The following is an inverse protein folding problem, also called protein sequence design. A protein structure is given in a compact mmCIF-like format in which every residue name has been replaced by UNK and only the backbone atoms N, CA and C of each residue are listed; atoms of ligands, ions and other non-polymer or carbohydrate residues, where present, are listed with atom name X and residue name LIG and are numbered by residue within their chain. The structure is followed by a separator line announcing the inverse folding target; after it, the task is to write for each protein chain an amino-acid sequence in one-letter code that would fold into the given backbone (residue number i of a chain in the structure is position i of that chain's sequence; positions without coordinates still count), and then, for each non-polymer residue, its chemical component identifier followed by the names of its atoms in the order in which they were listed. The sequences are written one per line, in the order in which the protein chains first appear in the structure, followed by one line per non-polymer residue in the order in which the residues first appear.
data_IF_332025541685
#
_entry.id   IF_332025541685
#
_cell.length_a   1.000
_cell.length_b   1.000
_cell.length_c   1.000
_cell.angle_alpha   90.00
_cell.angle_beta   90.00
_cell.angle_gamma   90.00
#
_symmetry.space_group_name_H-M   'P 1'
#
loop_
_entity.id
_entity.type
_entity.pdbx_description
1 polymer ?
#
# COMPACT_ATOMS: atom_id res chain seq x y z
N UNK A 1 45.21 -11.56 9.16
CA UNK A 1 45.23 -10.15 9.34
C UNK A 1 44.82 -9.21 10.79
N UNK A 2 45.66 -8.80 12.02
CA UNK A 2 45.67 -8.51 12.86
C UNK A 2 44.62 -7.33 13.17
N UNK A 3 43.65 -7.58 14.45
CA UNK A 3 42.57 -6.76 14.53
C UNK A 3 42.50 -5.06 14.12
N UNK A 4 43.91 -4.13 14.65
CA UNK A 4 44.21 -2.75 14.29
C UNK A 4 43.71 -2.80 12.87
N UNK A 5 44.54 -3.55 11.64
CA UNK A 5 44.17 -3.71 10.30
C UNK A 5 43.04 -3.80 9.88
N UNK A 6 42.61 -4.58 10.31
CA UNK A 6 40.87 -4.74 9.90
C UNK A 6 40.23 -4.02 10.39
N UNK A 7 40.47 -3.02 11.56
CA UNK A 7 39.15 -2.07 11.90
C UNK A 7 39.80 -0.63 10.63
N UNK A 8 41.29 -0.49 10.49
CA UNK A 8 41.93 0.51 10.38
C UNK A 8 41.30 0.40 8.36
N UNK A 9 41.38 -0.98 7.70
CA UNK A 9 40.66 -1.26 6.56
C UNK A 9 39.10 -1.11 6.50
N UNK A 10 38.42 -1.24 7.40
CA UNK A 10 36.70 -1.08 7.77
C UNK A 10 36.60 0.32 7.53
N UNK A 11 37.18 1.25 8.23
CA UNK A 11 37.02 2.67 8.77
C UNK A 11 37.47 3.70 7.68
N UNK A 12 38.87 3.09 6.92
CA UNK A 12 39.32 3.55 5.85
C UNK A 12 38.24 4.27 4.86
N UNK A 13 38.50 5.88 4.66
CA UNK A 13 37.88 6.38 3.49
C UNK A 13 37.59 5.60 2.12
N UNK A 14 36.80 5.52 1.77
CA UNK A 14 36.65 4.65 0.39
C UNK A 14 37.47 5.20 -0.64
N UNK A 15 38.53 4.79 -1.18
CA UNK A 15 39.30 5.10 -2.40
C UNK A 15 38.14 5.65 -4.17
N UNK A 16 38.58 6.22 -4.08
CA UNK A 16 37.49 6.64 -5.65
C UNK A 16 37.48 6.26 -6.42
N UNK A 17 36.84 4.96 -6.92
CA UNK A 17 36.81 4.28 -7.91
C UNK A 17 36.10 5.17 -9.12
N UNK A 18 36.93 5.43 -10.49
CA UNK A 18 36.03 6.28 -11.11
C UNK A 18 34.41 5.82 -12.37
N UNK A 19 34.58 4.78 -11.85
CA UNK A 19 32.95 3.97 -12.24
C UNK A 19 31.64 4.24 -11.15
N UNK A 20 32.18 4.25 -9.86
CA UNK A 20 30.97 4.73 -8.98
C UNK A 20 30.72 6.24 -8.71
N UNK A 21 29.31 6.65 -8.86
CA UNK A 21 29.30 8.18 -8.80
C UNK A 21 28.60 8.46 -7.22
N UNK A 22 28.26 7.69 -6.74
CA UNK A 22 27.71 8.17 -5.51
C UNK A 22 28.13 7.39 -4.50
N UNK A 23 29.12 7.70 -3.18
CA UNK A 23 29.37 7.79 -2.17
C UNK A 23 28.55 7.58 -1.07
N UNK A 24 27.10 6.72 -1.12
CA UNK A 24 26.31 6.88 0.06
C UNK A 24 26.32 5.95 1.15
N UNK A 25 26.82 6.05 2.09
CA UNK A 25 26.89 5.18 2.97
C UNK A 25 26.09 3.43 3.31
N UNK A 26 26.26 1.88 3.51
CA UNK A 26 25.86 1.24 3.18
C UNK A 26 24.39 1.74 3.94
N UNK A 27 23.09 1.88 3.59
CA UNK A 27 22.31 1.98 3.93
C UNK A 27 21.50 3.18 3.48
N UNK A 28 22.13 4.10 2.80
CA UNK A 28 21.58 5.58 2.54
C UNK A 28 21.41 6.24 0.71
N UNK A 29 21.93 4.80 0.34
CA UNK A 29 21.85 4.71 -1.35
C UNK A 29 19.73 4.93 -1.40
N UNK A 30 19.47 5.18 -2.52
CA UNK A 30 17.88 5.50 -3.08
C UNK A 30 17.11 4.04 -2.88
N UNK A 31 18.66 3.38 -3.61
CA UNK A 31 18.29 1.73 -4.04
C UNK A 31 17.47 1.47 -2.82
N UNK A 32 18.43 1.34 -1.75
CA UNK A 32 18.35 0.88 -0.16
C UNK A 32 17.15 1.20 0.34
N UNK A 33 16.87 2.60 0.45
CA UNK A 33 15.59 3.31 1.15
C UNK A 33 14.40 2.45 0.31
N UNK A 34 14.36 2.41 -0.81
CA UNK A 34 13.90 2.02 -1.89
C UNK A 34 12.87 0.68 -1.63
N UNK A 35 13.91 -0.05 -1.08
CA UNK A 35 14.07 -1.55 -0.89
C UNK A 35 13.16 -1.90 0.63
N UNK A 36 13.91 -1.19 1.63
CA UNK A 36 13.53 -0.69 3.05
C UNK A 36 11.88 0.01 3.09
N UNK A 37 11.39 0.21 2.05
CA UNK A 37 10.04 0.75 2.06
C UNK A 37 9.11 0.11 1.47
N UNK A 38 9.17 -1.00 0.38
CA UNK A 38 8.87 -1.78 -0.08
C UNK A 38 8.33 -3.06 1.07
N UNK A 39 9.33 -3.24 1.96
CA UNK A 39 9.29 -4.24 2.91
C UNK A 39 8.79 -4.11 4.06
N UNK A 40 8.68 -2.56 4.30
CA UNK A 40 7.83 -1.78 5.51
C UNK A 40 6.31 -2.30 4.82
N UNK A 41 6.33 -1.77 3.51
CA UNK A 41 4.92 -1.65 2.87
C UNK A 41 4.10 -3.14 2.90
N UNK A 42 5.04 -3.90 2.55
CA UNK A 42 4.76 -5.73 2.35
C UNK A 42 4.23 -6.27 4.05
N UNK A 43 4.75 -5.53 4.91
CA UNK A 43 4.82 -6.36 6.44
C UNK A 43 3.24 -5.61 7.03
N UNK A 44 2.68 -4.51 6.25
CA UNK A 44 1.18 -3.66 7.05
C UNK A 44 0.88 -4.71 6.98
N UNK A 45 0.05 -5.91 6.15
CA UNK A 45 -0.79 -6.39 6.07
C UNK A 45 -1.05 -7.40 7.58
N UNK A 46 0.16 -7.43 7.97
CA UNK A 46 0.70 -8.50 9.36
C UNK A 46 0.60 -7.67 10.28
N UNK A 47 0.58 -6.34 10.52
CA UNK A 47 0.92 -5.81 11.36
C UNK A 47 -0.56 -4.82 11.97
N UNK A 48 -1.20 -4.58 10.89
CA UNK A 48 -2.28 -3.87 11.47
C UNK A 48 -3.44 -4.95 11.67
N UNK A 49 -4.32 -4.51 12.54
CA UNK A 49 -5.25 -5.89 12.65
C UNK A 49 -6.51 -5.19 12.54
N UNK A 50 -7.51 -6.57 12.07
CA UNK A 50 -8.92 -6.11 11.80
C UNK A 50 -9.51 -5.41 13.42
N UNK A 51 -10.15 -4.79 13.22
CA UNK A 51 -11.19 -4.51 14.55
C UNK A 51 -12.41 -5.02 15.19
N UNK A 52 -13.26 -4.92 15.78
CA UNK A 52 -14.61 -5.66 16.01
C UNK A 52 -15.76 -5.21 14.62
N UNK A 53 -15.17 -4.13 14.13
CA UNK A 53 -16.46 -3.48 12.73
C UNK A 53 -15.59 -3.77 11.26
N UNK A 54 -14.35 -3.59 11.54
CA UNK A 54 -13.60 -2.91 10.27
C UNK A 54 -12.29 -4.30 9.82
N UNK A 55 -12.70 -4.91 8.64
CA UNK A 55 -11.24 -5.25 7.87
C UNK A 55 -10.43 -4.39 6.96
N UNK A 56 -9.12 -4.35 7.12
CA UNK A 56 -8.28 -3.65 6.56
C UNK A 56 -7.82 -4.53 5.29
N UNK A 57 -8.30 -3.96 4.00
CA UNK A 57 -7.79 -4.38 2.95
C UNK A 57 -6.63 -3.66 2.31
N UNK A 58 -5.31 -4.38 2.48
CA UNK A 58 -4.48 -3.78 1.66
C UNK A 58 -4.21 -4.24 -0.09
N UNK A 59 -4.10 -2.96 -0.43
CA UNK A 59 -4.39 -3.11 -2.28
C UNK A 59 -2.98 -2.46 -2.82
N UNK A 60 -1.80 -2.68 -3.68
CA UNK A 60 -1.28 -2.50 -4.08
C UNK A 60 -1.57 -2.41 -5.74
N UNK A 61 -2.15 -0.89 -6.28
CA UNK A 61 -2.24 -0.86 -7.82
C UNK A 61 -0.81 -0.16 -8.34
N UNK A 62 0.21 -0.72 -8.08
CA UNK A 62 0.97 -0.10 -8.91
C UNK A 62 1.26 -0.12 -10.33
N UNK A 63 0.56 -1.53 -10.42
CA UNK A 63 -0.02 -1.81 -12.09
C UNK A 63 -1.14 -0.67 -12.62
N UNK A 64 -1.51 -0.04 -11.78
CA UNK A 64 -2.52 1.08 -12.60
C UNK A 64 -1.85 2.21 -12.59
N UNK A 65 -0.62 2.40 -12.73
CA UNK A 65 -0.14 4.27 -13.08
C UNK A 65 -0.04 4.30 -14.29
N UNK A 66 -0.95 5.41 -14.76
CA UNK A 66 -1.32 6.05 -16.38
C UNK A 66 -2.32 5.64 -16.65
N UNK A 67 -3.47 4.31 -15.83
CA UNK A 67 -4.40 3.55 -16.62
C UNK A 67 -5.66 4.78 -16.35
N UNK A 68 -5.93 4.95 -17.67
CA UNK A 68 -7.33 5.94 -18.28
C UNK A 68 -8.92 5.41 -18.02
N UNK A 69 -8.51 3.70 -18.84
CA UNK A 69 -9.38 2.87 -19.10
C UNK A 69 -10.63 2.28 -17.48
N UNK A 70 -11.24 3.04 -16.99
CA UNK A 70 -12.33 2.86 -16.25
C UNK A 70 -12.91 0.93 -16.15
N UNK A 71 -12.80 0.32 -17.29
CA UNK A 71 -13.18 -0.95 -16.57
C UNK A 71 -12.02 -1.95 -16.32
N UNK A 72 -10.60 -1.57 -16.81
CA UNK A 72 -9.07 -1.63 -16.48
C UNK A 72 -9.02 -1.20 -15.15
N UNK A 73 -9.01 -0.38 -14.85
CA UNK A 73 -9.18 0.16 -13.22
C UNK A 73 -10.28 -1.12 -12.08
N UNK A 74 -11.62 -0.82 -12.65
CA UNK A 74 -12.49 -1.59 -11.90
C UNK A 74 -12.01 -2.56 -11.59
N UNK A 75 -11.49 -3.64 -12.97
CA UNK A 75 -11.13 -5.04 -12.53
C UNK A 75 -9.69 -5.21 -11.67
N UNK A 76 -9.14 -4.76 -11.86
CA UNK A 76 -7.80 -4.51 -11.15
C UNK A 76 -7.85 -4.10 -9.57
N UNK A 77 -9.34 -3.49 -9.14
CA UNK A 77 -9.54 -3.45 -7.68
C UNK A 77 -9.91 -4.35 -7.50
N UNK A 78 -11.23 -5.25 -8.58
CA UNK A 78 -11.69 -6.17 -7.66
C UNK A 78 -10.38 -7.29 -7.81
N UNK A 79 -9.85 -7.81 -8.48
CA UNK A 79 -8.24 -8.90 -8.66
C UNK A 79 -7.83 -8.66 -7.17
N UNK A 80 -7.75 -7.16 -7.09
CA UNK A 80 -6.63 -7.08 -5.69
C UNK A 80 -7.48 -7.40 -4.55
N UNK A 81 -8.54 -6.75 -4.29
CA UNK A 81 -9.66 -7.11 -3.17
C UNK A 81 -10.05 -8.29 -2.94
N UNK A 82 -10.76 -9.15 -4.09
CA UNK A 82 -10.46 -10.66 -3.88
C UNK A 82 -9.48 -11.55 -3.60
N UNK A 83 -7.94 -10.89 -4.04
CA UNK A 83 -7.24 -11.70 -3.39
C UNK A 83 -6.93 -12.03 -2.29
N UNK A 84 -7.22 -10.87 -1.68
CA UNK A 84 -7.12 -10.23 -0.05
C UNK A 84 -8.41 -11.10 0.75
N UNK A 85 -9.64 -10.61 0.57
CA UNK A 85 -10.91 -11.47 1.02
C UNK A 85 -10.91 -12.86 0.59
N UNK A 86 -10.66 -13.68 -0.10
CA UNK A 86 -11.05 -14.61 -0.83
C UNK A 86 -9.38 -15.30 -1.11
N UNK A 87 -8.33 -15.61 -0.24
CA UNK A 87 -7.21 -16.38 -1.04
C UNK A 87 -7.14 -17.55 -1.38
N UNK A 88 -8.38 -18.33 -1.15
CA UNK A 88 -8.85 -19.39 -1.44
C UNK A 88 -9.45 -19.81 -2.63
N UNK A 89 -10.03 -18.29 -3.31
CA UNK A 89 -11.31 -18.64 -4.55
C UNK A 89 -10.59 -18.21 -5.57
N UNK A 90 -10.21 -19.03 -6.79
CA UNK A 90 -9.90 -18.75 -8.22
C UNK A 90 -11.09 -18.30 -9.02
N UNK A 91 -12.29 -17.79 -8.32
CA UNK A 91 -12.60 -17.18 -9.39
C UNK A 91 -13.36 -16.14 -8.83
N UNK A 92 -12.29 -15.29 -9.45
CA UNK A 92 -12.37 -13.54 -9.48
C UNK A 92 -13.52 -12.91 -10.28
N UNK A 93 -14.45 -12.38 -9.81
CA UNK A 93 -16.05 -11.86 -10.77
C UNK A 93 -15.64 -10.95 -11.61
N UNK A 94 -15.66 -11.03 -12.88
CA UNK A 94 -15.86 -9.78 -13.85
C UNK A 94 -16.11 -8.36 -13.60
N UNK A 95 -15.50 -7.42 -13.55
CA UNK A 95 -16.37 -6.21 -13.39
C UNK A 95 -15.72 -5.17 -14.37
N UNK A 96 -16.89 -4.32 -14.41
CA UNK A 96 -16.03 -2.81 -16.02
C UNK A 96 -16.33 -1.87 -15.10
N UNK A 97 -17.01 -2.05 -13.90
CA UNK A 97 -17.29 -0.16 -13.08
C UNK A 97 -17.26 -0.26 -11.85
N UNK A 98 -17.25 0.78 -11.10
CA UNK A 98 -17.33 0.76 -9.74
C UNK A 98 -18.54 0.11 -8.94
N UNK A 99 -20.23 0.38 -10.13
CA UNK A 99 -21.36 -0.33 -9.62
C UNK A 99 -21.12 -1.16 -9.72
N UNK A 100 -20.57 -2.27 -10.62
CA UNK A 100 -20.48 -3.78 -10.83
C UNK A 100 -19.53 -4.45 -9.22
N UNK A 101 -18.22 -3.16 -9.31
CA UNK A 101 -17.85 -4.02 -7.97
C UNK A 101 -18.50 -3.53 -6.68
N UNK A 102 -19.02 -3.10 -6.45
CA UNK A 102 -20.13 -2.35 -5.32
C UNK A 102 -20.83 -3.57 -5.04
N UNK A 103 -21.63 -4.33 -6.10
CA UNK A 103 -22.22 -5.28 -5.97
C UNK A 103 -21.78 -6.73 -5.12
N UNK A 104 -20.71 -6.60 -5.24
CA UNK A 104 -19.84 -7.87 -4.51
C UNK A 104 -19.45 -7.49 -2.97
N UNK A 105 -19.54 -6.25 -2.76
CA UNK A 105 -19.25 -5.97 -1.28
C UNK A 105 -20.04 -6.52 0.09
N UNK A 106 -20.89 -6.74 -0.33
CA UNK A 106 -22.06 -7.44 0.91
C UNK A 106 -21.41 -8.75 1.23
N UNK A 107 -20.97 -9.79 0.01
CA UNK A 107 -20.04 -10.64 -0.28
C UNK A 107 -18.93 -10.65 0.67
N UNK A 108 -18.38 -9.76 0.14
CA UNK A 108 -16.94 -9.56 0.73
C UNK A 108 -16.77 -9.13 2.41
N UNK A 109 -18.15 -8.72 2.97
CA UNK A 109 -18.26 -8.46 4.36
C UNK A 109 -18.16 -9.51 4.76
N UNK A 110 -19.04 -10.42 4.52
CA UNK A 110 -19.87 -11.49 4.88
C UNK A 110 -18.82 -12.38 5.00
N UNK A 111 -17.62 -12.81 3.98
CA UNK A 111 -16.58 -13.81 4.28
C UNK A 111 -15.86 -13.40 5.02
N UNK A 112 -15.42 -11.89 4.98
CA UNK A 112 -14.58 -11.43 6.42
C UNK A 112 -15.14 -11.73 7.78
N UNK A 113 -16.63 -11.24 7.72
CA UNK A 113 -17.41 -11.33 8.77
C UNK A 113 -17.23 -9.59 9.74
N UNK A 114 -17.07 -8.84 9.23
CA UNK A 114 -17.10 -7.71 9.26
C UNK A 114 -17.80 -6.67 8.46
N UNK A 115 -18.15 -5.47 9.24
CA UNK A 115 -19.34 -4.58 8.80
C UNK A 115 -18.84 -3.59 8.09
N UNK A 116 -17.63 -3.19 8.43
CA UNK A 116 -17.13 -2.44 7.29
C UNK A 116 -15.47 -2.48 7.13
N UNK A 117 -14.83 -2.27 5.44
CA UNK A 117 -13.66 -2.12 5.27
C UNK A 117 -13.14 -1.00 5.06
N UNK A 118 -12.11 -1.27 5.35
CA UNK A 118 -11.06 -0.33 5.35
C UNK A 118 -10.07 -0.71 4.09
N UNK A 119 -10.19 0.08 2.82
CA UNK A 119 -9.18 -0.12 1.96
C UNK A 119 -8.24 0.90 1.58
N UNK A 120 -7.37 0.38 2.09
CA UNK A 120 -5.51 0.83 2.29
C UNK A 120 -4.83 0.85 1.14
N UNK A 121 -4.78 1.76 0.16
CA UNK A 121 -3.91 1.77 -1.18
C UNK A 121 -2.71 2.40 -1.04
N UNK A 122 -1.76 1.71 -1.90
CA UNK A 122 -0.43 1.42 -2.04
C UNK A 122 0.22 1.47 -3.81
N UNK A 123 0.99 2.04 -4.20
CA UNK A 123 2.06 1.66 -5.18
C UNK A 123 1.22 2.74 -6.41
N UNK A 124 0.78 3.40 -6.31
CA UNK A 124 0.34 4.72 -7.24
C UNK A 124 0.44 5.93 -6.34
N UNK A 125 0.72 7.10 -7.09
CA UNK A 125 -0.29 8.10 -6.92
C UNK A 125 -1.29 8.69 -6.80
N UNK A 126 -2.22 9.47 -6.50
CA UNK A 126 -3.89 9.74 -6.44
C UNK A 126 -3.84 10.49 -7.70
N UNK A 127 -3.66 9.70 -8.86
CA UNK A 127 -4.01 10.36 -10.47
C UNK A 127 -5.43 10.24 -10.34
N UNK A 128 -6.19 11.17 -11.38
CA UNK A 128 -7.19 11.87 -10.92
C UNK A 128 -8.75 10.53 -11.61
N UNK A 129 -7.70 9.69 -12.20
CA UNK A 129 -8.59 8.39 -12.82
C UNK A 129 -8.94 7.26 -11.11
N UNK A 130 -8.05 7.25 -10.82
CA UNK A 130 -7.97 6.44 -9.73
C UNK A 130 -8.76 7.37 -8.16
N UNK A 131 -8.76 8.62 -8.24
CA UNK A 131 -9.01 9.26 -7.82
C UNK A 131 -11.22 9.51 -7.69
N UNK A 132 -11.11 9.79 -9.31
CA UNK A 132 -12.55 9.38 -9.42
C UNK A 132 -12.86 8.34 -9.23
N UNK A 133 -12.59 7.08 -9.63
CA UNK A 133 -12.67 5.75 -9.20
C UNK A 133 -13.26 5.55 -7.76
N UNK A 134 -12.13 6.37 -7.09
CA UNK A 134 -12.13 5.67 -5.24
C UNK A 134 -13.56 6.61 -4.74
N UNK A 135 -13.98 7.56 -5.47
CA UNK A 135 -15.00 8.65 -5.04
C UNK A 135 -16.43 7.54 -5.55
N UNK A 136 -16.53 6.84 -6.34
CA UNK A 136 -17.95 5.83 -6.71
C UNK A 136 -17.55 4.95 -5.92
N UNK A 137 -16.99 4.56 -5.33
CA UNK A 137 -17.04 3.32 -4.09
C UNK A 137 -16.89 4.02 -3.04
N UNK A 138 -16.17 5.00 -2.42
CA UNK A 138 -16.66 5.60 -1.05
C UNK A 138 -17.36 5.80 -0.15
N UNK A 139 -18.74 5.15 -0.77
CA UNK A 139 -19.86 4.65 -0.29
C UNK A 139 -20.47 3.42 0.91
N UNK A 140 -18.98 2.74 0.18
CA UNK A 140 -18.96 1.35 0.64
C UNK A 140 -17.89 1.00 1.56
N UNK A 141 -16.41 1.51 0.88
CA UNK A 141 -15.29 1.11 1.94
C UNK A 141 -15.35 2.95 2.32
N UNK A 142 -14.25 2.93 3.74
CA UNK A 142 -13.09 3.85 3.97
C UNK A 142 -11.81 3.61 3.02
N UNK A 143 -11.66 4.91 2.65
CA UNK A 143 -10.15 4.92 2.06
C UNK A 143 -9.33 5.62 2.74
N UNK A 144 -8.48 4.98 2.66
CA UNK A 144 -6.64 5.57 2.57
C UNK A 144 -5.72 5.10 1.76
N UNK A 145 -4.58 6.30 1.80
CA UNK A 145 -3.99 6.23 0.26
C UNK A 145 -2.14 6.14 1.21
N UNK A 146 -1.32 5.17 1.22
CA UNK A 146 -0.12 5.19 1.41
C UNK A 146 0.71 6.11 0.65
N UNK A 147 1.17 7.56 0.37
CA UNK A 147 1.49 8.33 -0.41
C UNK A 147 2.18 9.52 0.00
N UNK A 148 3.24 10.00 -0.60
CA UNK A 148 4.04 11.06 -0.44
C UNK A 148 3.08 12.44 -0.74
N UNK A 149 2.22 12.08 -1.67
CA UNK A 149 1.08 13.08 -2.37
C UNK A 149 0.08 13.78 -1.55
N UNK A 150 -0.33 14.96 -1.52
CA UNK A 150 -1.82 15.29 -0.72
C UNK A 150 -2.90 14.46 -1.26
N UNK A 151 -3.55 13.81 0.11
CA UNK A 151 -4.91 13.22 -0.51
C UNK A 151 -6.18 14.29 -0.41
N UNK A 152 -7.03 14.73 -0.45
CA UNK A 152 -8.29 15.32 -0.37
C UNK A 152 -9.17 14.49 0.27
N UNK A 153 -9.66 15.54 1.55
CA UNK A 153 -11.00 15.22 2.13
C UNK A 153 -11.73 14.59 1.32
N UNK A 154 -12.40 13.43 1.28
CA UNK A 154 -12.63 12.69 2.42
C UNK A 154 -11.74 11.48 3.30
N UNK A 155 -10.91 11.42 2.78
CA UNK A 155 -9.54 10.29 2.60
C UNK A 155 -8.76 10.32 3.08
N UNK A 156 -7.83 9.37 3.81
CA UNK A 156 -6.84 9.47 4.57
C UNK A 156 -5.95 9.22 4.12
N UNK A 157 -4.83 10.28 4.00
CA UNK A 157 -3.29 10.07 3.74
C UNK A 157 -2.08 9.79 4.68
N UNK A 158 -1.75 8.85 4.45
CA UNK A 158 -0.36 8.06 5.20
C UNK A 158 0.96 8.44 4.70
N UNK A 159 1.88 9.08 5.40
CA UNK A 159 3.25 9.29 4.25
C UNK A 159 3.75 7.81 4.35
N UNK A 160 4.38 7.24 3.37
CA UNK A 160 5.11 5.62 3.55
C UNK A 160 6.02 5.55 4.42
N UNK A 161 6.79 7.05 5.22
CA UNK A 161 7.91 7.20 5.33
C UNK A 161 7.90 7.26 7.05
N UNK A 162 6.54 7.46 7.48
CA UNK A 162 6.29 8.49 8.71
C UNK A 162 6.67 7.09 10.00
N UNK A 163 7.08 7.38 10.99
CA UNK A 163 7.47 6.38 12.11
C UNK A 163 6.06 6.00 12.71
N UNK A 164 6.38 4.27 13.25
CA UNK A 164 4.60 4.14 13.55
C UNK A 164 3.28 3.55 12.81
N UNK A 165 3.91 3.88 11.26
CA UNK A 165 3.04 3.98 10.40
C UNK A 165 1.76 2.58 10.28
N UNK A 166 2.17 1.28 10.60
CA UNK A 166 1.06 0.87 11.15
C UNK A 166 0.38 0.75 12.86
N UNK A 167 0.67 1.58 13.95
CA UNK A 167 -0.08 2.27 14.76
C UNK A 167 -0.82 3.34 14.27
N UNK A 168 -0.32 4.28 13.47
CA UNK A 168 -1.37 5.24 12.66
C UNK A 168 -2.38 4.59 12.17
N UNK A 169 -2.33 3.47 10.93
CA UNK A 169 -3.31 3.07 10.79
C UNK A 169 -3.95 2.20 11.04
N UNK A 170 -3.70 1.41 12.53
CA UNK A 170 -4.58 1.21 13.93
C UNK A 170 -5.61 2.28 14.17
N UNK A 171 -4.97 3.25 14.30
CA UNK A 171 -6.07 4.55 15.27
C UNK A 171 -6.99 4.71 14.36
N UNK A 172 -6.78 4.75 12.94
CA UNK A 172 -7.39 5.37 11.65
C UNK A 172 -8.84 4.30 12.00
N UNK A 173 -8.44 3.09 11.75
CA UNK A 173 -8.82 1.98 11.96
C UNK A 173 -10.26 1.85 12.84
N UNK A 174 -9.75 2.09 14.12
CA UNK A 174 -10.38 2.33 15.53
C UNK A 174 -11.61 3.71 15.34
N UNK A 175 -10.90 4.30 14.74
CA UNK A 175 -12.08 5.85 14.22
C UNK A 175 -13.22 5.45 13.63
N UNK A 176 -13.41 4.06 13.03
CA UNK A 176 -14.00 3.83 11.91
C UNK A 176 -15.22 3.03 12.65
N UNK A 177 -14.68 2.47 13.79
CA UNK A 177 -15.66 1.50 14.34
C UNK A 177 -15.75 1.76 15.67
#
# INVERSE_FOLDING_TARGET
MPYPEFYQAWHAEPTVHPEVADYTAVGYSSIAQSLNQQLILDRLPQEVQPTTQTYPLFINIATLAGVTDTSAIAQEFCNKIYTVAFPDNTHIPEVNNAAQLKRWVPKIRQQLAKSDLALIITGCKPEQNLVNFCHQISDVFHIAWITDEPVSPPWRGFLPHQQNLSDVIQTWMDEIG
#
